data_IF_462878333630
#
_entry.id   IF_462878333630
#
_cell.length_a   1.000
_cell.length_b   1.000
_cell.length_c   1.000
_cell.angle_alpha   90.00
_cell.angle_beta   90.00
_cell.angle_gamma   90.00
#
_symmetry.space_group_name_H-M   'P 1'
#
loop_
_entity.id
_entity.type
_entity.pdbx_description
1 polymer ?
#
# COMPACT_ATOMS: atom_id res chain seq x y z
N UNK A 1 -5.49 -20.88 20.46
CA UNK A 1 -4.43 -21.13 19.61
C UNK A 1 -3.29 -19.97 19.84
N UNK A 2 -2.44 -19.81 19.02
CA UNK A 2 -1.13 -19.26 18.99
C UNK A 2 -1.23 -18.01 18.20
N UNK A 3 -0.63 -16.87 18.29
CA UNK A 3 -1.03 -15.71 17.88
C UNK A 3 0.13 -15.25 16.87
N UNK A 4 -0.53 -15.75 15.75
CA UNK A 4 0.92 -15.68 14.37
C UNK A 4 0.71 -14.45 13.82
N UNK A 5 -0.12 -13.30 13.79
CA UNK A 5 -0.12 -11.83 13.01
C UNK A 5 -1.19 -11.06 13.56
N UNK A 6 -1.25 -10.10 12.96
CA UNK A 6 -2.15 -9.17 13.16
C UNK A 6 -2.65 -8.02 12.11
N UNK A 7 -3.88 -7.60 11.46
CA UNK A 7 -4.77 -7.41 10.55
C UNK A 7 -5.36 -6.15 10.70
N UNK A 8 -5.61 -5.58 9.93
CA UNK A 8 -6.52 -4.50 10.27
C UNK A 8 -7.69 -4.33 8.93
N UNK A 9 -8.68 -3.64 9.04
CA UNK A 9 -9.62 -3.37 7.76
C UNK A 9 -9.98 -1.75 7.79
N UNK A 10 -9.64 -1.03 6.57
CA UNK A 10 -9.51 -0.14 6.65
C UNK A 10 -10.78 0.09 6.01
N UNK A 11 -12.11 1.05 6.40
CA UNK A 11 -13.37 1.21 5.60
C UNK A 11 -13.81 3.00 5.71
N UNK A 12 -14.24 3.28 4.80
CA UNK A 12 -15.36 4.81 4.18
C UNK A 12 -13.63 5.69 4.54
N UNK A 13 -13.93 6.55 5.34
CA UNK A 13 -12.92 7.65 5.35
C UNK A 13 -11.71 7.76 5.80
N UNK A 14 -11.46 6.90 7.01
CA UNK A 14 -10.22 5.87 7.02
C UNK A 14 -9.32 5.48 5.91
N UNK A 15 -10.13 4.61 5.13
CA UNK A 15 -9.17 4.38 4.29
C UNK A 15 -8.69 5.39 3.35
N UNK A 16 -9.66 6.03 3.05
CA UNK A 16 -9.30 6.97 1.83
C UNK A 16 -8.23 8.00 2.49
N UNK A 17 -8.54 8.31 3.58
CA UNK A 17 -6.91 9.23 4.69
C UNK A 17 -5.72 8.57 4.42
N UNK A 18 -5.79 6.99 5.05
CA UNK A 18 -5.10 6.10 4.85
C UNK A 18 -4.16 6.27 3.48
N UNK A 19 -5.21 5.78 2.36
CA UNK A 19 -4.82 6.22 0.99
C UNK A 19 -3.73 7.26 0.66
N UNK A 20 -4.23 8.09 1.00
CA UNK A 20 -3.82 9.60 0.42
C UNK A 20 -2.40 9.73 1.55
N UNK A 21 -2.21 9.76 2.84
CA UNK A 21 -1.18 9.58 3.11
C UNK A 21 -0.32 8.38 2.88
N UNK A 22 -0.05 7.58 2.48
CA UNK A 22 0.08 6.36 2.05
C UNK A 22 1.15 6.67 0.51
N UNK A 23 0.50 7.39 -0.28
CA UNK A 23 0.87 7.73 -1.83
C UNK A 23 1.46 8.96 -1.62
N UNK A 24 0.97 10.45 -1.21
CA UNK A 24 1.41 11.60 -0.84
C UNK A 24 2.93 11.63 0.31
N UNK A 25 3.36 10.49 1.33
CA UNK A 25 3.66 11.13 2.32
C UNK A 25 4.71 9.58 2.45
N UNK A 26 4.10 8.45 2.37
CA UNK A 26 4.73 7.28 2.73
C UNK A 26 5.73 6.77 1.79
N UNK A 27 5.16 6.44 0.40
CA UNK A 27 5.74 6.12 -0.50
C UNK A 27 6.82 6.49 -0.87
N UNK A 28 6.73 7.89 -0.95
CA UNK A 28 7.94 9.02 -1.46
C UNK A 28 9.29 8.68 -0.35
N UNK A 29 9.47 8.13 0.75
CA UNK A 29 10.27 8.03 1.48
C UNK A 29 10.39 6.98 1.76
N UNK A 30 9.95 5.64 0.60
CA UNK A 30 10.94 4.52 0.59
C UNK A 30 12.32 4.22 -0.30
N UNK A 31 13.18 4.13 -0.03
CA UNK A 31 14.88 4.19 -0.35
C UNK A 31 14.45 3.34 -1.89
N UNK A 32 15.29 4.18 -2.90
CA UNK A 32 14.92 3.57 -4.22
C UNK A 32 13.78 3.52 -4.77
N UNK A 33 12.63 4.28 -4.72
CA UNK A 33 11.28 3.75 -4.97
C UNK A 33 11.89 3.85 -6.29
N UNK A 34 10.97 3.66 -7.34
CA UNK A 34 11.06 3.63 -8.58
C UNK A 34 9.44 3.58 -9.39
N UNK A 35 8.78 2.96 -8.02
CA UNK A 35 7.12 3.19 -8.71
C UNK A 35 7.06 1.86 -8.32
N UNK A 36 5.35 1.34 -7.86
CA UNK A 36 5.00 0.33 -7.59
C UNK A 36 4.57 -0.44 -8.96
N UNK A 37 5.08 -1.74 -8.68
CA UNK A 37 4.95 -2.72 -10.16
C UNK A 37 3.52 -2.74 -10.59
N UNK A 38 3.34 -2.45 -11.96
CA UNK A 38 1.71 -2.36 -12.40
C UNK A 38 1.54 -4.24 -12.22
N UNK A 39 2.14 -4.90 -11.80
CA UNK A 39 1.68 -6.72 -12.63
C UNK A 39 1.36 -7.50 -10.97
N UNK A 40 1.27 -6.63 -9.85
CA UNK A 40 0.52 -6.77 -9.00
C UNK A 40 -1.13 -7.19 -8.24
N UNK A 41 -1.42 -7.15 -9.80
CA UNK A 41 -3.07 -7.69 -9.38
C UNK A 41 -3.38 -9.10 -9.48
N UNK A 42 -4.65 -9.34 -8.97
CA UNK A 42 -5.37 -10.63 -8.80
C UNK A 42 -6.01 -10.81 -9.64
N UNK A 43 -6.18 -10.59 -11.20
CA UNK A 43 -6.76 -10.89 -12.05
C UNK A 43 -8.19 -10.53 -11.91
N UNK A 44 -9.11 -9.64 -10.61
CA UNK A 44 -9.97 -9.13 -10.29
C UNK A 44 -10.03 -7.92 -10.02
N UNK A 45 -9.21 -7.09 -10.60
CA UNK A 45 -9.23 -5.85 -10.14
C UNK A 45 -8.61 -5.53 -8.60
N UNK A 46 -8.27 -6.45 -7.66
CA UNK A 46 -7.29 -5.94 -6.77
C UNK A 46 -6.10 -6.19 -6.41
N UNK A 47 -5.75 -5.20 -6.25
CA UNK A 47 -4.37 -4.72 -6.18
C UNK A 47 -3.37 -4.84 -4.56
N UNK A 48 -2.49 -5.88 -4.86
CA UNK A 48 -1.63 -5.86 -3.66
C UNK A 48 0.19 -5.59 -3.27
N UNK A 49 0.68 -5.09 -2.68
CA UNK A 49 2.34 -5.18 -2.39
C UNK A 49 2.57 -4.69 -1.13
N UNK A 50 4.08 -5.07 -1.29
CA UNK A 50 4.73 -5.55 0.10
C UNK A 50 5.34 -3.74 0.46
N UNK A 51 5.33 -3.87 1.70
CA UNK A 51 6.02 -2.77 2.32
C UNK A 51 7.29 -3.08 3.29
N UNK A 52 8.41 -2.90 2.83
CA UNK A 52 9.70 -3.87 3.74
C UNK A 52 10.01 -3.28 5.04
N UNK A 53 10.00 -1.92 5.04
CA UNK A 53 10.28 -1.24 6.67
C UNK A 53 8.97 -0.40 6.67
N UNK A 54 8.17 -0.33 8.01
CA UNK A 54 7.57 0.35 8.71
C UNK A 54 7.35 1.70 8.98
N UNK A 55 9.00 2.15 8.81
CA UNK A 55 9.61 3.55 9.04
C UNK A 55 9.23 4.64 7.92
N UNK A 56 8.55 4.09 6.71
CA UNK A 56 8.04 5.13 6.16
C UNK A 56 7.53 6.46 6.39
N UNK A 57 6.19 5.54 7.67
CA UNK A 57 5.30 6.33 8.20
C UNK A 57 5.71 7.57 9.17
N UNK A 58 5.63 8.49 8.66
CA UNK A 58 6.27 10.17 9.71
C UNK A 58 5.70 9.34 11.10
N UNK A 59 4.35 8.93 11.29
CA UNK A 59 3.86 8.47 12.92
C UNK A 59 5.03 7.69 13.61
N UNK A 60 5.59 6.58 12.68
CA UNK A 60 6.79 5.82 13.48
C UNK A 60 7.85 6.35 13.71
N UNK A 61 8.10 6.77 15.14
CA UNK A 61 9.32 7.11 15.41
C UNK A 61 10.59 6.19 15.65
N UNK A 62 11.41 6.44 14.84
CA UNK A 62 12.59 5.48 14.60
C UNK A 62 13.47 4.66 16.18
N UNK A 63 13.53 6.33 16.63
CA UNK A 63 13.88 5.39 18.41
C UNK A 63 13.19 4.33 19.44
N UNK A 64 12.15 4.70 18.64
CA UNK A 64 11.29 3.79 19.47
C UNK A 64 10.67 2.23 18.72
N UNK A 65 11.72 2.13 17.89
CA UNK A 65 11.16 0.97 16.83
C UNK A 65 12.39 -0.37 17.17
N UNK A 66 11.85 -1.38 18.29
CA UNK A 66 12.54 -2.16 18.62
C UNK A 66 13.63 -3.36 16.91
N UNK A 67 12.44 -2.97 16.02
CA UNK A 67 13.08 -4.55 15.00
C UNK A 67 12.17 -3.68 13.58
N UNK A 68 12.84 -3.34 12.80
CA UNK A 68 11.88 -3.27 11.38
C UNK A 68 11.00 -4.18 10.98
N UNK A 69 9.84 -3.95 10.53
CA UNK A 69 8.68 -4.90 10.39
C UNK A 69 8.12 -4.48 9.08
N UNK A 70 8.14 -5.81 7.90
CA UNK A 70 7.46 -5.33 6.99
C UNK A 70 5.98 -5.41 6.75
N UNK A 71 4.81 -5.11 6.29
CA UNK A 71 3.86 -5.02 5.98
C UNK A 71 3.05 -5.28 4.88
N UNK A 72 2.13 -5.97 4.20
CA UNK A 72 1.50 -6.46 3.50
C UNK A 72 0.53 -5.69 3.19
N UNK A 73 -0.09 -4.85 2.31
CA UNK A 73 -1.01 -3.63 1.71
C UNK A 73 -2.03 -4.41 0.31
N UNK A 74 -3.48 -4.49 1.00
CA UNK A 74 -4.17 -5.10 -0.72
C UNK A 74 -5.41 -3.93 -0.38
N UNK A 75 -5.48 -3.63 -1.71
CA UNK A 75 -6.50 -2.28 -2.28
C UNK A 75 -7.34 -3.09 -2.78
N UNK A 76 -8.39 -3.32 -2.15
CA UNK A 76 -9.56 -4.24 -2.50
C UNK A 76 -10.56 -3.02 -3.73
N UNK A 77 -10.56 -3.54 -4.38
CA UNK A 77 -11.83 -2.74 -5.59
C UNK A 77 -13.22 -3.13 -5.98
N UNK A 78 -13.92 -2.09 -6.64
CA UNK A 78 -15.01 -3.21 -7.10
C UNK A 78 -14.65 -3.14 -8.60
N UNK A 79 -13.75 -3.10 -9.48
CA UNK A 79 -13.32 -3.67 -10.59
C UNK A 79 -13.39 -5.48 -10.63
N UNK A 80 -13.72 -4.90 -12.31
CA UNK A 80 -13.87 -6.77 -12.35
C UNK A 80 -12.70 -7.13 -12.94
N UNK A 81 -11.71 -6.24 -13.84
CA UNK A 81 -10.36 -6.36 -14.70
C UNK A 81 -9.69 -5.46 -13.94
N UNK A 82 -8.05 -6.58 -14.36
CA UNK A 82 -7.17 -5.44 -13.89
C UNK A 82 -6.45 -4.34 -14.16
N UNK A 83 -7.15 -4.13 -15.64
CA UNK A 83 -7.14 -3.05 -16.36
C UNK A 83 -8.02 -1.83 -15.80
N UNK A 84 -9.29 -2.41 -15.18
CA UNK A 84 -10.03 -0.82 -14.72
C UNK A 84 -9.62 -1.12 -13.39
N UNK A 85 -9.25 -1.66 -12.94
CA UNK A 85 -8.24 -1.80 -11.14
C UNK A 85 -7.22 -1.24 -11.45
N UNK A 86 -6.17 -0.94 -12.30
CA UNK A 86 -5.40 -0.66 -12.59
C UNK A 86 -5.36 1.40 -13.34
N UNK A 87 -6.53 1.27 -14.07
CA UNK A 87 -6.81 2.88 -14.12
C UNK A 87 -7.66 3.77 -13.18
N UNK A 88 -8.05 2.93 -12.35
CA UNK A 88 -8.48 3.50 -10.98
C UNK A 88 -7.97 3.71 -10.03
N UNK A 89 -6.95 2.70 -9.81
CA UNK A 89 -5.44 3.37 -8.89
C UNK A 89 -4.34 4.57 -9.68
N UNK A 90 -4.88 4.56 -11.13
CA UNK A 90 -3.61 5.58 -11.81
C UNK A 90 -4.45 6.91 -11.69
N UNK A 91 -6.07 6.97 -11.72
CA UNK A 91 -6.56 8.15 -11.25
C UNK A 91 -6.71 8.69 -9.96
N UNK A 92 -6.45 7.26 -8.86
CA UNK A 92 -6.05 8.19 -7.68
C UNK A 92 -4.38 8.54 -7.05
N UNK A 93 -3.81 8.54 -8.33
CA UNK A 93 -2.14 9.03 -8.44
C UNK A 93 -1.36 8.06 -7.64
N UNK A 94 -1.81 6.65 -7.41
CA UNK A 94 -0.78 5.98 -7.13
C UNK A 94 0.40 5.60 -8.37
N UNK A 95 1.13 5.96 -7.60
CA UNK A 95 2.76 5.98 -8.25
C UNK A 95 3.54 4.17 -8.54
N UNK A 96 2.75 3.93 -9.91
CA UNK A 96 3.20 2.45 -10.60
C UNK A 96 4.75 3.27 -11.54
N UNK A 97 5.29 1.73 -11.68
CA UNK A 97 6.69 2.13 -12.60
C UNK A 97 6.09 2.19 -14.16
N UNK A 98 6.68 3.56 -14.11
CA UNK A 98 6.18 3.49 -16.13
C UNK A 98 7.09 2.51 -16.75
N UNK A 99 6.84 1.41 -17.65
CA UNK A 99 6.90 0.06 -18.46
C UNK A 99 8.45 0.78 -19.14
#
# INVERSE_FOLDING_TARGET
GQPIGTMVTLRGARMYEFLDRLISVAIPRIRDFRGLPPKSFDGRGNYSFGIKEQIIFPEIKYDKVEKIRGMDVTIVTSAETDEEGFELLKAMRVPFRER
#
